data_IF_208065545225
#
_entry.id   IF_208065545225
#
_cell.length_a   1.000
_cell.length_b   1.000
_cell.length_c   1.000
_cell.angle_alpha   90.00
_cell.angle_beta   90.00
_cell.angle_gamma   90.00
#
_symmetry.space_group_name_H-M   'P 1'
#
loop_
_entity.id
_entity.type
_entity.pdbx_description
1 polymer ?
#
# COMPACT_ATOMS: atom_id res chain seq x y z
N UNK A 1 63.39 22.62 2.78
CA UNK A 1 61.94 22.15 2.76
C UNK A 1 61.77 21.18 2.68
N UNK A 2 61.09 20.28 3.40
CA UNK A 2 60.52 19.12 3.65
C UNK A 2 59.56 19.29 4.44
N UNK A 3 58.40 19.50 3.53
CA UNK A 3 57.15 19.39 4.49
C UNK A 3 57.08 17.71 4.10
N UNK A 4 56.53 17.00 5.24
CA UNK A 4 56.30 16.00 4.87
C UNK A 4 55.00 15.62 5.43
N UNK A 5 54.55 15.64 4.37
CA UNK A 5 52.62 15.74 4.09
C UNK A 5 52.71 14.44 3.85
N UNK A 6 51.93 14.37 5.58
CA UNK A 6 51.52 13.06 5.85
C UNK A 6 50.38 12.76 5.59
N UNK A 7 49.91 12.08 4.16
CA UNK A 7 48.42 12.57 3.67
C UNK A 7 48.05 10.91 4.40
N UNK A 8 46.88 11.17 5.16
CA UNK A 8 46.15 10.01 5.83
C UNK A 8 45.97 8.81 4.88
N UNK A 9 46.26 7.59 4.78
CA UNK A 9 45.53 6.68 4.02
C UNK A 9 44.79 5.61 5.34
N UNK A 10 43.53 6.43 5.81
CA UNK A 10 42.89 5.77 6.26
C UNK A 10 42.14 4.76 5.07
N UNK A 11 42.35 3.32 4.98
CA UNK A 11 41.93 2.56 3.97
C UNK A 11 40.80 2.21 4.72
N UNK A 12 39.45 2.70 4.19
CA UNK A 12 38.06 2.66 4.51
C UNK A 12 38.03 1.35 4.00
N UNK A 13 38.23 -0.04 4.21
CA UNK A 13 37.80 -1.31 3.98
C UNK A 13 36.66 -1.49 4.05
N UNK A 14 35.87 -0.57 2.69
CA UNK A 14 34.51 -0.82 2.57
C UNK A 14 34.12 -2.07 2.97
N UNK A 15 33.42 -1.79 4.17
CA UNK A 15 32.46 -2.91 4.90
C UNK A 15 31.10 -3.23 3.62
N UNK A 16 31.98 -4.61 3.26
CA UNK A 16 31.77 -5.29 2.33
C UNK A 16 31.05 -6.82 2.80
N UNK A 17 29.54 -7.30 1.58
CA UNK A 17 29.06 -8.26 2.51
C UNK A 17 29.90 -9.33 2.06
N UNK A 18 30.26 -10.61 2.71
CA UNK A 18 30.71 -11.89 2.38
C UNK A 18 30.09 -12.72 1.57
N UNK A 19 30.98 -12.75 0.09
CA UNK A 19 30.76 -13.57 -0.79
C UNK A 19 30.50 -15.33 -0.72
N UNK A 20 31.02 -15.56 -0.31
CA UNK A 20 31.25 -17.15 0.28
C UNK A 20 29.64 -17.72 0.69
N UNK A 21 29.36 -18.68 0.10
CA UNK A 21 27.95 -19.65 -0.26
C UNK A 21 27.76 -19.61 1.95
N UNK A 22 28.75 -20.47 2.44
CA UNK A 22 28.13 -20.43 4.09
C UNK A 22 28.12 -19.67 4.20
N UNK A 23 28.47 -18.04 3.90
CA UNK A 23 27.83 -16.91 4.93
C UNK A 23 26.29 -16.08 4.27
N UNK A 24 26.02 -17.25 3.08
CA UNK A 24 24.51 -16.21 1.99
C UNK A 24 23.61 -17.46 2.78
N UNK A 25 22.50 -16.68 2.64
CA UNK A 25 20.93 -17.34 2.77
C UNK A 25 20.94 -18.25 1.74
N UNK A 26 20.92 -19.08 1.70
CA UNK A 26 19.97 -19.99 0.36
C UNK A 26 18.63 -19.35 -0.28
N UNK A 27 18.59 -19.27 -1.62
CA UNK A 27 17.98 -18.82 -2.69
C UNK A 27 16.74 -19.89 -2.49
N UNK A 28 15.67 -19.18 -1.94
CA UNK A 28 14.62 -20.68 -1.71
C UNK A 28 14.14 -20.84 -3.17
N UNK A 29 14.07 -21.69 -4.30
CA UNK A 29 13.85 -22.48 -5.31
C UNK A 29 12.86 -22.62 -5.99
N UNK A 30 11.97 -22.35 -4.49
CA UNK A 30 10.28 -22.42 -5.07
C UNK A 30 9.57 -21.56 -4.16
N UNK A 31 8.52 -20.87 -4.43
CA UNK A 31 7.45 -20.26 -3.83
C UNK A 31 7.02 -21.28 -2.79
N UNK A 32 6.32 -20.98 -1.37
CA UNK A 32 5.41 -21.58 -1.09
C UNK A 32 3.95 -21.49 -1.75
N UNK A 33 3.34 -22.64 -1.12
CA UNK A 33 2.03 -23.01 -1.97
C UNK A 33 1.37 -21.63 -1.97
N UNK A 34 0.62 -21.06 -2.55
CA UNK A 34 -0.87 -19.77 -2.21
C UNK A 34 -1.50 -20.34 -0.76
N UNK A 35 -1.37 -19.19 0.15
CA UNK A 35 -2.76 -18.96 0.75
C UNK A 35 -3.71 -20.21 0.53
N UNK A 36 -4.14 -20.73 1.20
CA UNK A 36 -6.05 -21.26 0.88
C UNK A 36 -6.88 -20.29 1.48
N UNK A 37 -7.80 -19.86 0.21
CA UNK A 37 -8.92 -19.38 0.64
C UNK A 37 -9.87 -20.09 1.38
N UNK A 38 -10.67 -19.70 2.53
CA UNK A 38 -11.53 -20.15 3.36
C UNK A 38 -12.76 -20.31 2.71
N UNK A 39 -13.18 -21.80 2.84
CA UNK A 39 -14.40 -21.49 2.32
C UNK A 39 -15.92 -20.67 2.80
N UNK A 40 -16.10 -19.61 1.92
CA UNK A 40 -17.42 -18.97 2.19
C UNK A 40 -18.51 -19.96 2.28
N UNK A 41 -18.88 -20.71 3.47
CA UNK A 41 -20.23 -20.71 3.32
C UNK A 41 -20.96 -19.56 3.79
N UNK A 42 -21.01 -19.06 2.27
CA UNK A 42 -22.21 -17.99 2.42
C UNK A 42 -23.74 -18.61 3.03
N UNK A 43 -24.00 -18.46 4.03
CA UNK A 43 -25.69 -18.46 3.93
C UNK A 43 -25.98 -17.15 2.76
N UNK A 44 -27.23 -17.42 2.21
CA UNK A 44 -27.67 -16.15 1.70
C UNK A 44 -28.16 -15.78 2.59
N UNK A 45 -27.80 -14.13 2.89
CA UNK A 45 -27.99 -13.57 4.00
C UNK A 45 -29.50 -12.78 3.16
N UNK A 46 -30.50 -12.55 3.60
CA UNK A 46 -32.14 -11.87 3.20
C UNK A 46 -31.54 -10.43 3.61
N UNK A 47 -31.66 -9.60 2.19
CA UNK A 47 -31.84 -7.93 2.74
C UNK A 47 -32.08 -7.70 3.54
N UNK A 48 -32.05 -6.65 4.52
CA UNK A 48 -32.22 -5.81 5.30
C UNK A 48 -33.81 -5.53 5.13
N UNK A 49 -34.44 -5.51 5.98
CA UNK A 49 -36.22 -5.21 6.03
C UNK A 49 -36.34 -4.08 5.34
N UNK A 50 -35.11 -3.18 5.63
CA UNK A 50 -35.72 -1.89 5.20
C UNK A 50 -35.00 -1.44 3.83
N UNK A 51 -34.51 -2.02 2.88
CA UNK A 51 -33.58 -2.22 2.35
C UNK A 51 -31.90 -1.33 2.42
N UNK A 52 -31.08 -1.78 1.67
CA UNK A 52 -29.39 -1.57 1.97
C UNK A 52 -29.30 -0.40 2.25
N UNK A 53 -29.94 0.95 1.70
CA UNK A 53 -29.79 2.32 1.36
C UNK A 53 -31.50 3.08 1.42
N UNK A 54 -31.85 3.96 2.34
CA UNK A 54 -32.93 4.42 2.69
C UNK A 54 -32.17 6.11 2.31
N UNK A 55 -32.75 6.38 0.97
CA UNK A 55 -32.31 7.62 0.37
C UNK A 55 -33.44 9.10 1.22
N UNK A 56 -33.16 10.11 1.36
CA UNK A 56 -34.22 11.13 2.01
C UNK A 56 -34.92 11.65 0.79
N UNK A 57 -36.37 11.71 0.90
CA UNK A 57 -36.85 12.80 -0.36
C UNK A 57 -36.39 13.20 -0.80
N UNK A 58 -36.50 12.72 -2.78
CA UNK A 58 -36.14 13.59 -3.59
C UNK A 58 -36.59 14.98 -3.56
N UNK A 59 -38.03 15.35 -3.36
CA UNK A 59 -38.71 16.57 -4.04
C UNK A 59 -37.67 17.79 -2.62
N UNK A 60 -37.15 16.91 -1.40
CA UNK A 60 -36.05 18.19 -0.57
C UNK A 60 -35.11 18.43 -1.28
N UNK A 61 -34.34 18.21 -2.65
CA UNK A 61 -33.81 18.76 -2.82
C UNK A 61 -34.20 19.88 -4.23
N UNK A 62 -35.43 19.97 -4.24
CA UNK A 62 -35.49 20.82 -5.05
C UNK A 62 -36.63 22.06 -4.91
N UNK A 63 -36.48 21.80 -3.26
CA UNK A 63 -37.18 23.24 -2.56
C UNK A 63 -36.46 24.02 -2.14
N UNK A 64 -34.80 23.62 -2.73
CA UNK A 64 -34.10 25.20 -3.02
C UNK A 64 -34.15 25.84 -3.68
N UNK A 65 -33.80 27.24 -3.15
CA UNK A 65 -34.35 28.31 -4.10
C UNK A 65 -33.93 28.65 -5.54
N UNK A 66 -34.72 29.48 -5.81
CA UNK A 66 -34.65 29.71 -7.05
C UNK A 66 -33.49 30.32 -7.55
N UNK A 67 -32.93 29.81 -8.53
CA UNK A 67 -31.32 30.28 -9.02
C UNK A 67 -31.18 31.83 -9.63
N UNK A 68 -30.80 32.43 -8.81
CA UNK A 68 -30.67 34.03 -9.57
C UNK A 68 -30.54 33.53 -11.15
N UNK A 69 -31.23 33.69 -11.56
CA UNK A 69 -30.85 34.04 -13.45
C UNK A 69 -30.23 34.68 -13.86
N UNK A 70 -28.70 34.49 -14.58
CA UNK A 70 -27.76 35.37 -14.94
C UNK A 70 -28.74 35.70 -16.97
N UNK A 71 -29.45 36.67 -16.52
CA UNK A 71 -29.87 37.79 -17.56
C UNK A 71 -29.17 37.65 -19.10
N UNK A 72 -30.25 37.55 -19.60
CA UNK A 72 -30.20 37.76 -20.94
C UNK A 72 -29.41 39.06 -21.75
#
# INVERSE_FOLDING_TARGET
MEVVERTTEITEEDCTTPRSRIYRIPVATVCPPPPRKKSMVVRKRDPPRNGYFQPPDLETLFYAQPRREAWA
#
